data_IF_327458426860
#
_entry.id   IF_327458426860
#
_cell.length_a   1.000
_cell.length_b   1.000
_cell.length_c   1.000
_cell.angle_alpha   90.00
_cell.angle_beta   90.00
_cell.angle_gamma   90.00
#
_symmetry.space_group_name_H-M   'P 1'
#
loop_
_entity.id
_entity.type
_entity.pdbx_description
1 polymer ?
#
# COMPACT_ATOMS: atom_id res chain seq x y z
N UNK A 1 36.13 1.57 -39.14
CA UNK A 1 35.01 1.22 -39.10
C UNK A 1 35.16 0.60 -38.16
N UNK A 2 33.70 0.62 -37.18
CA UNK A 2 32.85 0.68 -36.41
C UNK A 2 33.53 -1.03 -35.38
N UNK A 3 33.51 -0.56 -34.16
CA UNK A 3 33.29 -1.71 -32.90
C UNK A 3 32.27 -0.92 -32.52
N UNK A 4 31.29 -1.59 -32.26
CA UNK A 4 29.94 -1.95 -32.32
C UNK A 4 29.34 -3.40 -31.69
N UNK A 5 28.37 -3.64 -30.99
CA UNK A 5 28.53 -3.19 -29.60
C UNK A 5 27.65 -3.61 -28.50
N UNK A 6 27.46 -3.99 -27.25
CA UNK A 6 26.06 -4.38 -26.49
C UNK A 6 26.53 -5.09 -25.29
N UNK A 7 26.69 -4.49 -24.24
CA UNK A 7 26.21 -4.23 -23.24
C UNK A 7 25.97 -5.72 -22.43
N UNK A 8 26.43 -5.76 -21.28
CA UNK A 8 26.15 -5.49 -19.52
C UNK A 8 24.98 -6.05 -19.42
N UNK A 9 25.19 -6.18 -18.34
CA UNK A 9 24.05 -6.72 -17.12
C UNK A 9 23.36 -7.98 -16.90
N UNK A 10 24.08 -8.97 -16.78
CA UNK A 10 23.63 -10.14 -16.08
C UNK A 10 24.12 -9.05 -14.78
N UNK A 11 22.86 -9.34 -13.96
CA UNK A 11 22.54 -9.01 -12.31
C UNK A 11 22.98 -10.06 -12.14
N UNK A 12 24.62 -10.24 -11.98
CA UNK A 12 24.78 -11.27 -10.71
C UNK A 12 23.86 -10.54 -9.34
N UNK A 13 22.46 -12.00 -8.83
CA UNK A 13 22.01 -12.17 -7.79
C UNK A 13 23.31 -12.51 -6.95
N UNK A 14 23.89 -11.39 -6.26
CA UNK A 14 24.84 -12.00 -5.31
C UNK A 14 24.27 -13.37 -4.33
N UNK A 15 25.02 -13.89 -3.90
CA UNK A 15 23.99 -15.29 -3.56
C UNK A 15 24.43 -14.83 -2.43
N UNK A 16 22.93 -14.74 -1.66
CA UNK A 16 22.47 -13.63 -0.62
C UNK A 16 22.80 -14.67 0.59
N UNK A 17 23.20 -14.85 1.93
CA UNK A 17 23.56 -15.64 2.88
C UNK A 17 22.04 -15.69 3.27
N UNK A 18 21.96 -16.69 4.09
CA UNK A 18 20.41 -17.21 4.55
C UNK A 18 20.42 -15.92 5.58
N UNK A 19 21.30 -15.59 6.54
CA UNK A 19 21.00 -14.64 7.83
C UNK A 19 20.52 -13.00 6.43
N UNK A 20 21.11 -12.90 5.44
CA UNK A 20 20.71 -11.98 4.31
C UNK A 20 19.22 -11.71 4.47
N UNK A 21 18.88 -13.15 3.95
CA UNK A 21 17.68 -13.27 3.32
C UNK A 21 16.86 -13.05 4.59
N UNK A 22 17.32 -13.44 6.03
CA UNK A 22 15.98 -13.57 7.10
C UNK A 22 15.92 -11.93 7.43
N UNK A 23 17.08 -11.16 6.95
CA UNK A 23 17.08 -10.04 7.35
C UNK A 23 16.25 -9.18 6.69
N UNK A 24 16.14 -9.19 4.86
CA UNK A 24 15.48 -9.20 3.97
C UNK A 24 13.82 -9.22 4.27
N UNK A 25 13.48 -10.23 4.48
CA UNK A 25 12.50 -10.75 4.67
C UNK A 25 11.76 -10.36 5.81
N UNK A 26 12.59 -9.54 7.15
CA UNK A 26 12.17 -8.68 8.34
C UNK A 26 12.11 -7.58 7.88
N UNK A 27 12.56 -7.22 7.10
CA UNK A 27 12.36 -5.61 6.79
C UNK A 27 11.29 -5.84 5.84
N UNK A 28 10.84 -6.34 4.97
CA UNK A 28 9.96 -6.61 4.25
C UNK A 28 8.25 -6.31 5.22
N UNK A 29 8.38 -7.51 6.01
CA UNK A 29 7.49 -7.29 6.96
C UNK A 29 7.18 -6.00 7.82
N UNK A 30 7.79 -5.09 8.35
CA UNK A 30 7.97 -4.14 8.65
C UNK A 30 7.50 -3.26 8.03
N UNK A 31 7.98 -3.15 6.92
CA UNK A 31 7.37 -2.27 5.88
C UNK A 31 6.26 -2.83 5.33
N UNK A 32 5.82 -3.48 5.37
CA UNK A 32 4.20 -3.95 5.37
C UNK A 32 3.51 -3.52 6.19
N UNK A 33 3.71 -3.61 7.80
CA UNK A 33 3.37 -3.40 8.79
C UNK A 33 3.27 -1.60 8.88
N UNK A 34 4.23 -0.97 8.28
CA UNK A 34 4.15 0.31 7.98
C UNK A 34 2.92 1.14 7.24
N UNK A 35 3.45 0.60 6.30
CA UNK A 35 1.80 0.97 5.41
C UNK A 35 0.82 0.29 5.30
N UNK A 36 0.45 -0.83 6.28
CA UNK A 36 -0.91 -1.09 7.23
C UNK A 36 -1.04 0.64 7.74
N UNK A 37 -0.53 0.46 8.46
CA UNK A 37 -0.48 1.57 9.30
C UNK A 37 -0.67 2.99 9.05
N UNK A 38 -0.36 3.46 7.95
CA UNK A 38 -0.65 4.57 6.70
C UNK A 38 -1.58 4.21 5.78
N UNK A 39 -2.16 3.41 5.70
CA UNK A 39 -3.36 2.96 4.92
C UNK A 39 -4.62 3.39 6.01
N UNK A 40 -4.23 2.49 7.17
CA UNK A 40 -5.31 3.00 8.24
C UNK A 40 -5.50 4.42 8.80
N UNK A 41 -4.67 5.03 8.62
CA UNK A 41 -4.60 6.79 9.36
C UNK A 41 -4.79 7.58 8.05
N UNK A 42 -4.93 7.18 6.42
CA UNK A 42 -5.79 7.40 5.53
C UNK A 42 -7.20 7.71 5.57
N UNK A 43 -7.12 6.44 5.83
CA UNK A 43 -8.45 6.09 5.63
C UNK A 43 -9.54 6.85 6.77
N UNK A 44 -9.18 7.19 7.87
CA UNK A 44 -9.73 7.38 9.36
C UNK A 44 -10.24 8.73 8.78
N UNK A 45 -8.41 9.26 8.50
CA UNK A 45 -8.94 11.04 8.02
C UNK A 45 -9.64 11.04 6.53
N UNK A 46 -10.04 10.41 5.79
CA UNK A 46 -11.07 10.53 4.81
C UNK A 46 -12.41 10.27 5.15
N UNK A 47 -12.99 9.25 6.19
CA UNK A 47 -13.94 9.17 6.57
C UNK A 47 -14.29 10.42 7.41
N UNK A 48 -13.30 10.99 8.25
CA UNK A 48 -13.65 12.31 9.21
C UNK A 48 -13.76 13.50 8.21
N UNK A 49 -13.02 13.27 7.10
CA UNK A 49 -13.61 14.44 5.95
C UNK A 49 -15.02 13.80 5.41
N UNK A 50 -15.28 12.71 4.93
CA UNK A 50 -16.44 12.14 4.79
C UNK A 50 -17.98 13.10 5.60
N UNK A 51 -17.62 12.83 6.98
CA UNK A 51 -18.52 12.93 7.73
C UNK A 51 -18.45 14.21 8.11
N UNK A 52 -17.86 15.77 7.86
CA UNK A 52 -17.46 16.98 8.24
C UNK A 52 -18.69 17.38 6.73
N UNK A 53 -18.02 16.78 5.51
CA UNK A 53 -18.80 17.06 4.60
C UNK A 53 -20.40 16.91 4.47
N UNK A 54 -20.71 15.98 4.80
CA UNK A 54 -22.33 15.51 5.27
C UNK A 54 -23.33 15.83 5.96
N UNK A 55 -22.65 16.13 7.17
CA UNK A 55 -22.90 16.77 8.22
C UNK A 55 -23.40 19.20 7.61
N UNK A 56 -22.31 18.76 6.56
CA UNK A 56 -22.21 20.66 6.26
C UNK A 56 -23.00 20.66 5.29
N UNK A 57 -23.63 19.65 4.52
CA UNK A 57 -24.71 19.46 3.29
C UNK A 57 -25.97 19.35 3.95
N UNK A 58 -26.18 18.52 5.45
CA UNK A 58 -27.54 18.73 5.99
C UNK A 58 -27.73 19.83 6.70
N UNK A 59 -26.53 20.89 7.11
CA UNK A 59 -27.16 22.18 7.52
C UNK A 59 -27.70 22.76 6.78
N UNK A 60 -27.30 22.49 5.38
CA UNK A 60 -28.23 23.53 4.28
C UNK A 60 -29.02 22.47 3.30
N UNK A 61 -30.03 22.13 3.54
CA UNK A 61 -30.94 20.68 2.76
C UNK A 61 -31.34 21.60 1.79
N UNK A 62 -31.26 22.98 1.52
CA UNK A 62 -31.66 23.73 0.39
C UNK A 62 -31.03 23.53 -1.02
N UNK A 63 -29.56 23.50 -0.61
CA UNK A 63 -29.00 23.17 -1.73
C UNK A 63 -28.95 22.40 -2.33
N UNK A 64 -27.87 21.87 -3.59
CA UNK A 64 -27.69 20.64 -3.97
C UNK A 64 -27.19 20.23 -3.76
N UNK A 65 -27.19 18.00 -3.98
CA UNK A 65 -26.15 17.46 -3.31
C UNK A 65 -24.55 17.75 -3.86
N UNK A 66 -23.82 18.14 -2.98
CA UNK A 66 -22.33 18.61 -3.55
C UNK A 66 -21.29 17.42 -3.29
N UNK A 67 -21.86 16.37 -2.18
CA UNK A 67 -20.92 15.40 -1.68
C UNK A 67 -19.29 14.57 -2.83
N UNK A 68 -18.42 14.83 -3.17
CA UNK A 68 -17.60 14.67 -4.19
C UNK A 68 -17.86 12.68 -4.34
N UNK A 69 -17.80 11.91 -5.19
CA UNK A 69 -17.99 10.96 -5.58
C UNK A 69 -16.95 10.31 -5.40
N UNK A 70 -15.38 11.06 -5.75
CA UNK A 70 -14.06 10.42 -5.69
C UNK A 70 -13.61 9.93 -4.19
N UNK A 71 -14.29 10.71 -3.24
CA UNK A 71 -14.56 10.28 -1.63
C UNK A 71 -14.63 9.11 -1.78
N UNK A 72 -15.38 8.40 -2.10
CA UNK A 72 -15.85 7.04 -1.78
C UNK A 72 -15.15 6.28 -2.67
N UNK A 73 -14.63 6.38 -3.69
CA UNK A 73 -13.90 5.47 -4.60
C UNK A 73 -12.88 5.79 -4.15
N UNK A 74 -11.61 6.59 -3.50
CA UNK A 74 -10.93 6.71 -2.50
C UNK A 74 -10.47 6.16 -1.18
N UNK A 75 -12.12 5.71 -0.77
CA UNK A 75 -12.11 5.11 0.60
C UNK A 75 -12.07 3.49 -0.24
N UNK A 76 -12.92 2.99 -1.13
CA UNK A 76 -12.77 1.96 -1.67
C UNK A 76 -11.02 1.00 -2.06
N UNK A 77 -10.72 2.16 -2.98
CA UNK A 77 -9.30 1.83 -3.19
C UNK A 77 -8.50 1.87 -1.57
N UNK A 78 -8.29 2.70 -0.80
CA UNK A 78 -7.82 2.05 0.49
C UNK A 78 -8.21 0.69 1.12
N UNK A 79 -9.62 0.56 0.76
CA UNK A 79 -9.85 -0.73 1.43
C UNK A 79 -8.96 -1.65 0.81
N UNK A 80 -9.26 -1.52 -1.05
CA UNK A 80 -8.17 -2.86 -1.48
C UNK A 80 -6.75 -2.72 -1.39
N UNK A 81 -6.44 -1.63 -1.08
CA UNK A 81 -4.84 -1.72 -0.63
C UNK A 81 -4.43 -2.10 0.41
N UNK A 82 -5.30 -2.16 1.55
CA UNK A 82 -5.36 -2.93 2.92
C UNK A 82 -5.08 -4.09 3.21
N UNK A 83 -6.36 -4.78 1.88
CA UNK A 83 -6.45 -5.98 1.56
C UNK A 83 -5.03 -6.86 1.38
N UNK A 84 -4.48 -6.08 0.10
CA UNK A 84 -3.27 -6.33 -0.42
C UNK A 84 -2.39 -6.47 -0.04
N UNK A 85 -1.77 -5.87 1.52
CA UNK A 85 -1.23 -5.67 2.23
C UNK A 85 -1.26 -6.79 3.00
N UNK A 86 -2.24 -7.06 3.73
CA UNK A 86 -2.50 -8.19 4.46
C UNK A 86 -2.59 -9.57 3.91
N UNK A 87 -2.92 -9.78 2.60
CA UNK A 87 -2.49 -10.65 2.01
C UNK A 87 -0.72 -10.98 1.61
N UNK A 88 0.01 -10.00 1.49
CA UNK A 88 0.86 -9.98 1.61
C UNK A 88 2.24 -10.68 2.66
N UNK A 89 1.51 -9.93 3.49
CA UNK A 89 1.77 -10.66 5.01
C UNK A 89 1.77 -11.62 5.67
N UNK A 90 0.80 -12.07 5.28
CA UNK A 90 0.37 -13.44 5.21
C UNK A 90 1.19 -14.39 4.48
N UNK A 91 1.33 -14.23 3.21
CA UNK A 91 2.47 -14.72 2.57
C UNK A 91 3.91 -14.78 2.45
N UNK A 92 4.05 -13.85 3.12
CA UNK A 92 5.93 -13.91 3.59
C UNK A 92 5.48 -14.69 5.15
N UNK A 93 4.39 -14.63 6.25
CA UNK A 93 4.63 -15.21 7.49
C UNK A 93 4.63 -16.81 6.76
N UNK A 94 3.70 -17.14 6.06
CA UNK A 94 4.11 -18.56 5.81
C UNK A 94 5.24 -18.96 4.87
N UNK A 95 5.76 -18.51 4.24
CA UNK A 95 6.68 -18.27 3.44
C UNK A 95 7.99 -18.65 5.35
N UNK A 96 8.22 -18.26 5.83
CA UNK A 96 9.01 -17.77 6.88
C UNK A 96 8.91 -19.01 7.63
N UNK A 97 7.23 -19.53 8.11
CA UNK A 97 7.19 -21.03 8.67
C UNK A 97 7.68 -22.23 7.88
N UNK A 98 7.87 -22.33 6.57
CA UNK A 98 8.81 -23.17 5.54
C UNK A 98 10.04 -23.25 5.40
N UNK A 99 10.71 -21.86 6.29
CA UNK A 99 12.52 -22.11 6.12
C UNK A 99 12.65 -22.76 7.36
#
# INVERSE_FOLDING_TARGET
>A
MHVVGGRLLGAAVTPMSLDGLHDALAAAKAGLGDAGAQVGSATRLLEQARRAMRDAQLADPSGEPWLPAQLDAALTELARQRGSIADAAELLDDYRARL
#
